data_IF_107023042846
#
_entry.id   IF_107023042846
#
_cell.length_a   1.000
_cell.length_b   1.000
_cell.length_c   1.000
_cell.angle_alpha   90.00
_cell.angle_beta   90.00
_cell.angle_gamma   90.00
#
_symmetry.space_group_name_H-M   'P 1'
#
loop_
_entity.id
_entity.type
_entity.pdbx_description
1 polymer ?
#
# COMPACT_ATOMS: atom_id res chain seq x y z
N UNK A 1 8.26 -5.39 16.47
CA UNK A 1 7.84 -5.42 14.98
C UNK A 1 9.27 -5.88 13.78
N UNK A 2 9.19 -6.59 13.22
CA UNK A 2 10.37 -6.77 12.14
C UNK A 2 10.26 -5.35 11.03
N UNK A 3 11.73 -4.32 10.42
CA UNK A 3 12.05 -3.53 10.06
C UNK A 3 11.95 -3.64 8.86
N UNK A 4 11.38 -2.60 7.96
CA UNK A 4 10.97 -2.71 6.45
C UNK A 4 12.43 -3.17 5.55
N UNK A 5 12.01 -4.25 4.89
CA UNK A 5 12.76 -4.51 3.61
C UNK A 5 13.06 -3.24 3.19
N UNK A 6 12.72 -2.55 2.72
CA UNK A 6 12.67 -1.53 2.50
C UNK A 6 12.04 0.12 2.02
N UNK A 7 11.99 1.08 2.28
CA UNK A 7 11.25 2.21 2.24
C UNK A 7 11.42 3.05 1.40
N UNK A 8 10.57 3.95 0.78
CA UNK A 8 10.12 4.48 -0.29
C UNK A 8 10.14 6.26 0.89
N UNK A 9 10.22 7.49 0.35
CA UNK A 9 9.99 8.21 0.43
C UNK A 9 9.33 9.15 -0.51
N UNK A 10 7.50 9.49 -0.01
CA UNK A 10 6.28 10.25 -0.90
C UNK A 10 6.70 11.72 -0.56
N UNK A 11 6.40 12.28 -1.91
CA UNK A 11 6.79 13.67 -1.51
C UNK A 11 5.50 13.95 -2.53
N UNK A 12 4.35 15.52 -2.25
CA UNK A 12 3.10 15.87 -3.02
C UNK A 12 3.80 15.85 -4.35
N UNK A 13 3.02 14.65 -5.45
CA UNK A 13 3.93 14.45 -7.07
C UNK A 13 4.27 13.41 -7.50
N UNK A 14 5.15 12.74 -6.77
CA UNK A 14 5.36 11.77 -7.30
C UNK A 14 4.89 10.54 -6.82
N UNK A 15 3.25 10.38 -7.13
CA UNK A 15 2.73 9.56 -7.04
C UNK A 15 3.03 8.54 -8.06
N UNK A 16 3.70 8.57 -9.48
CA UNK A 16 4.50 7.87 -10.38
C UNK A 16 5.25 6.83 -9.77
N UNK A 17 6.54 7.47 -8.84
CA UNK A 17 8.01 7.32 -8.23
C UNK A 17 7.18 6.06 -7.60
N UNK A 18 6.35 6.30 -6.46
CA UNK A 18 5.74 5.55 -5.57
C UNK A 18 5.36 4.13 -6.21
N UNK A 19 4.36 4.40 -7.21
CA UNK A 19 3.99 3.63 -8.30
C UNK A 19 5.32 2.56 -8.90
N UNK A 20 5.76 3.02 -9.66
CA UNK A 20 7.39 2.40 -9.80
C UNK A 20 7.65 1.48 -8.61
N UNK A 21 8.13 2.00 -7.53
CA UNK A 21 8.90 1.57 -6.72
C UNK A 21 7.99 0.23 -5.74
N UNK A 22 6.53 0.70 -6.16
CA UNK A 22 5.43 -0.75 -5.73
C UNK A 22 5.27 -1.92 -6.78
N UNK A 23 5.98 -1.59 -7.94
CA UNK A 23 6.23 -2.48 -8.98
C UNK A 23 7.53 -3.17 -9.10
N UNK A 24 8.49 -2.41 -8.76
CA UNK A 24 9.74 -3.28 -8.77
C UNK A 24 9.54 -4.53 -6.90
N UNK A 25 9.57 -3.40 -5.99
CA UNK A 25 9.06 -4.49 -4.92
C UNK A 25 8.45 -5.52 -5.27
N UNK A 26 7.87 -5.71 -6.20
CA UNK A 26 5.93 -7.00 -6.32
C UNK A 26 7.15 -7.65 -7.15
N UNK A 27 8.42 -7.54 -7.08
CA UNK A 27 9.11 -8.75 -8.10
C UNK A 27 9.84 -9.40 -6.68
N UNK A 28 10.29 -8.59 -5.73
CA UNK A 28 10.81 -8.88 -4.28
C UNK A 28 9.97 -9.63 -3.65
N UNK A 29 8.80 -9.43 -3.74
CA UNK A 29 7.87 -10.03 -2.88
C UNK A 29 7.09 -11.72 -3.43
N UNK A 30 6.96 -12.60 -2.05
CA UNK A 30 5.78 -13.73 -2.53
C UNK A 30 4.60 -13.32 -3.01
N UNK A 31 3.85 -13.40 -1.59
CA UNK A 31 2.61 -13.10 -2.00
C UNK A 31 1.48 -11.85 -1.01
N UNK A 32 1.96 -10.83 -1.63
CA UNK A 32 1.16 -9.81 -0.52
C UNK A 32 -0.22 -10.38 -0.15
N UNK A 33 0.04 -10.37 1.48
CA UNK A 33 -1.17 -10.56 2.21
C UNK A 33 -2.17 -9.65 2.47
N UNK A 34 -1.51 -8.66 2.70
CA UNK A 34 -2.33 -7.43 3.68
C UNK A 34 -1.50 -6.20 3.57
N UNK A 35 -2.48 -4.93 3.72
CA UNK A 35 -1.61 -3.60 3.82
C UNK A 35 -2.02 -2.76 5.24
N UNK A 36 -1.31 -1.85 5.59
CA UNK A 36 -1.36 -1.20 6.60
C UNK A 36 -1.34 0.17 5.98
N UNK A 37 -2.25 1.42 6.19
CA UNK A 37 -1.97 2.67 6.29
C UNK A 37 -2.38 3.32 7.88
N UNK A 38 -1.21 4.05 7.66
CA UNK A 38 -1.30 5.31 9.02
C UNK A 38 -1.72 6.56 8.01
N UNK A 39 -1.88 7.42 9.19
CA UNK A 39 -2.13 8.82 8.57
C UNK A 39 -0.81 9.16 8.04
N UNK A 40 0.43 9.16 7.98
CA UNK A 40 1.76 9.37 7.99
C UNK A 40 2.35 8.40 6.59
N UNK A 41 1.99 7.29 6.95
CA UNK A 41 2.63 6.20 6.14
C UNK A 41 1.79 4.79 5.71
N UNK A 42 2.11 4.18 4.12
CA UNK A 42 1.85 3.05 3.76
C UNK A 42 2.37 1.65 3.92
N UNK A 43 2.04 0.35 4.23
CA UNK A 43 2.81 -0.47 4.19
C UNK A 43 2.17 -1.66 3.62
N UNK A 44 2.95 -2.14 3.05
CA UNK A 44 2.41 -3.98 2.53
C UNK A 44 3.51 -4.47 3.20
N UNK A 45 2.54 -6.09 3.47
CA UNK A 45 2.98 -7.16 4.21
C UNK A 45 2.53 -8.68 3.15
N UNK A 46 3.63 -9.42 3.34
CA UNK A 46 3.12 -10.79 2.47
C UNK A 46 2.73 -11.71 3.39
N UNK A 47 3.11 -13.19 2.58
CA UNK A 47 2.64 -14.28 3.71
C UNK A 47 3.62 -14.52 4.57
N UNK A 48 5.21 -14.09 3.98
CA UNK A 48 6.20 -14.58 5.28
C UNK A 48 6.18 -13.20 6.16
N UNK A 49 5.39 -12.28 6.21
CA UNK A 49 5.43 -11.05 6.99
C UNK A 49 6.94 -10.26 6.63
N UNK A 50 6.82 -10.54 5.50
CA UNK A 50 8.10 -9.72 4.98
C UNK A 50 7.08 -8.18 4.35
N UNK A 51 8.04 -7.08 4.79
CA UNK A 51 6.76 -5.80 4.52
C UNK A 51 8.10 -4.39 4.01
N UNK A 52 7.35 -3.52 3.32
CA UNK A 52 7.71 -2.81 3.00
C UNK A 52 7.01 -1.30 2.99
N UNK A 53 7.68 0.03 2.97
CA UNK A 53 6.89 1.23 3.55
C UNK A 53 7.07 2.54 2.44
N UNK A 54 6.14 3.29 2.52
CA UNK A 54 5.86 4.00 1.76
C UNK A 54 6.00 5.22 3.04
N UNK A 55 6.72 6.23 3.01
CA UNK A 55 6.38 7.31 4.16
C UNK A 55 6.05 8.53 3.52
N UNK A 56 5.35 9.34 4.30
CA UNK A 56 4.39 10.96 3.36
C UNK A 56 3.60 10.55 2.72
N UNK A 57 2.88 9.43 2.98
CA UNK A 57 1.30 9.13 2.30
C UNK A 57 0.77 8.10 3.58
N UNK A 58 -0.52 8.60 3.63
CA UNK A 58 -1.22 8.03 4.74
C UNK A 58 -2.88 8.04 3.88
N UNK A 59 -3.77 7.41 5.09
CA UNK A 59 -5.57 7.69 4.89
C UNK A 59 -5.80 9.04 4.85
N UNK A 60 -4.80 10.32 5.61
CA UNK A 60 -5.15 11.59 4.84
C UNK A 60 -5.05 11.83 3.70
N UNK A 61 -4.20 11.52 2.37
CA UNK A 61 -4.00 11.30 1.39
C UNK A 61 -4.84 10.83 0.31
N UNK A 62 -5.32 11.85 -1.08
CA UNK A 62 -6.37 11.74 -1.32
C UNK A 62 -5.69 10.34 -2.46
N UNK A 63 -4.14 10.50 -2.40
CA UNK A 63 -3.48 10.07 -3.62
C UNK A 63 -3.13 8.37 -2.98
N UNK A 64 -3.64 8.13 -1.63
CA UNK A 64 -3.50 6.76 -1.17
C UNK A 64 -4.50 5.54 -1.93
N UNK A 65 -5.43 5.86 -2.08
CA UNK A 65 -6.24 5.43 -3.07
C UNK A 65 -5.68 4.60 -4.15
N UNK A 66 -4.95 5.23 -4.63
CA UNK A 66 -4.32 4.55 -6.17
C UNK A 66 -3.29 3.74 -6.06
N UNK A 67 -2.43 4.15 -4.62
CA UNK A 67 -2.08 2.94 -4.33
C UNK A 67 -2.40 1.58 -3.86
N UNK A 68 -3.52 1.93 -3.10
CA UNK A 68 -4.51 0.64 -2.96
C UNK A 68 -4.89 -0.15 -3.81
N UNK A 69 -5.20 0.82 -4.61
CA UNK A 69 -5.68 -0.12 -6.07
C UNK A 69 -4.61 -0.71 -6.74
N UNK A 70 -3.38 -0.28 -6.81
CA UNK A 70 -2.33 -0.95 -7.16
C UNK A 70 -1.72 -2.06 -6.68
N UNK A 71 -2.07 -2.31 -5.12
CA UNK A 71 -1.88 -3.55 -4.48
C UNK A 71 -2.95 -4.12 -4.47
N UNK A 72 -4.10 -3.87 -4.88
CA UNK A 72 -5.11 -4.77 -5.11
C UNK A 72 -5.81 -4.75 -3.55
N UNK A 73 -5.71 -4.26 -2.43
CA UNK A 73 -6.54 -3.79 -1.24
C UNK A 73 -8.07 -4.03 -1.27
N UNK A 74 -8.55 -4.65 -0.75
CA UNK A 74 -10.18 -4.40 -0.44
C UNK A 74 -10.31 -3.70 0.73
N UNK A 75 -10.66 -2.26 0.42
CA UNK A 75 -10.72 -1.45 0.92
C UNK A 75 -12.20 -0.77 0.37
N UNK A 76 -12.98 0.34 1.42
CA UNK A 76 -14.28 1.21 0.46
C UNK A 76 -13.56 2.33 0.56
N UNK A 77 -13.11 3.29 -0.65
CA UNK A 77 -12.82 4.52 -0.87
C UNK A 77 -13.73 5.61 -0.35
N UNK A 78 -15.05 5.66 -0.16
CA UNK A 78 -15.52 6.28 1.15
C UNK A 78 -15.58 6.51 2.24
N UNK A 79 -14.73 5.65 2.67
CA UNK A 79 -14.07 5.37 3.87
C UNK A 79 -12.84 5.49 4.63
N UNK A 80 -12.16 5.43 3.81
CA UNK A 80 -10.25 5.44 3.77
C UNK A 80 -9.95 6.85 4.35
N UNK A 81 -10.70 8.15 3.91
CA UNK A 81 -10.17 9.44 4.59
C UNK A 81 -10.68 9.14 5.97
N UNK A 82 -11.72 8.68 6.89
CA UNK A 82 -12.37 9.10 8.01
C UNK A 82 -11.28 8.65 9.20
N UNK A 83 -11.77 9.32 10.36
CA UNK A 83 -11.06 9.20 11.25
C UNK A 83 -10.58 7.52 11.67
N UNK A 84 -9.64 6.86 12.81
CA UNK A 84 -9.75 5.54 12.87
C UNK A 84 -9.06 5.64 14.26
N UNK A 85 -9.72 4.85 15.28
CA UNK A 85 -8.89 5.02 16.74
C UNK A 85 -7.89 4.21 17.15
N UNK A 86 -7.26 3.29 16.04
CA UNK A 86 -6.20 2.59 16.29
C UNK A 86 -5.15 2.98 15.23
N UNK A 87 -4.04 2.89 15.25
CA UNK A 87 -2.42 3.42 14.94
C UNK A 87 -2.69 3.35 13.05
N UNK A 88 -3.27 2.14 12.62
CA UNK A 88 -3.11 1.98 11.73
C UNK A 88 -4.54 1.33 10.53
N UNK A 89 -4.76 1.67 9.46
CA UNK A 89 -5.93 0.92 9.03
C UNK A 89 -5.32 -0.28 8.44
N UNK A 90 -5.97 -1.48 8.64
CA UNK A 90 -5.69 -2.98 7.57
C UNK A 90 -6.32 -3.07 6.96
N UNK A 91 -6.39 -3.19 5.58
CA UNK A 91 -7.27 -3.94 4.87
C UNK A 91 -5.88 -5.63 3.92
N UNK A 92 -6.82 -6.25 3.39
CA UNK A 92 -6.51 -7.70 3.16
C UNK A 92 -6.31 -7.20 1.69
N UNK A 93 -5.52 -8.08 0.74
CA UNK A 93 -5.26 -7.75 -0.75
C UNK A 93 -6.22 -9.13 -1.00
N UNK A 94 -6.75 -8.58 -2.45
CA UNK A 94 -7.64 -9.57 -3.37
C UNK A 94 -7.50 -10.77 -3.63
N UNK A 95 -7.95 -11.52 -3.75
CA UNK A 95 -7.77 -12.77 -4.50
C UNK A 95 -7.82 -12.89 -5.54
N UNK A 96 -8.82 -11.78 -6.36
CA UNK A 96 -9.48 -11.79 -7.58
C UNK A 96 -8.64 -11.75 -8.89
N UNK A 97 -7.57 -10.54 -8.51
CA UNK A 97 -6.42 -9.93 -9.02
C UNK A 97 -5.28 -10.17 -8.67
N UNK A 98 -4.87 -10.79 -9.23
CA UNK A 98 -3.04 -11.25 -8.24
C UNK A 98 -2.36 -9.70 -8.77
N UNK A 99 -1.80 -9.38 -7.80
CA UNK A 99 -0.97 -7.90 -7.55
C UNK A 99 -0.22 -7.41 -8.80
N UNK A 100 -0.45 -6.49 -9.42
CA UNK A 100 0.55 -5.90 -10.97
C UNK A 100 -0.30 -6.85 -11.95
N UNK A 101 -1.91 -7.00 -11.85
CA UNK A 101 -2.37 -7.34 -13.17
C UNK A 101 -2.14 -5.91 -13.73
N UNK A 102 -1.85 -5.83 -14.99
CA UNK A 102 -2.13 -4.18 -15.87
C UNK A 102 -3.52 -4.14 -16.03
N UNK A 103 -3.86 -3.39 -14.92
CA UNK A 103 -4.80 -3.02 -15.83
C UNK A 103 -5.54 -1.59 -16.32
N UNK A 104 -4.58 -1.56 -17.74
CA UNK A 104 -4.91 -0.82 -18.62
C UNK A 104 -5.86 -1.75 -19.65
N UNK A 105 -6.91 -0.59 -19.13
CA UNK A 105 -8.24 -0.88 -20.70
C UNK A 105 -8.13 0.48 -20.52
#
# INVERSE_FOLDING_TARGET
MSEPQASHEFSSGTLEDALVFLKRIRSELSVPRKVHVWPDRFGVFDVNDDWFEICGIGYESEEITELLDAVNAVYRKDSIGNPFAREYKEFPTGKRYAWGVDRVM
#
